data_IF_636731490086
#
_entry.id   IF_636731490086
#
_cell.length_a   1.000
_cell.length_b   1.000
_cell.length_c   1.000
_cell.angle_alpha   90.00
_cell.angle_beta   90.00
_cell.angle_gamma   90.00
#
_symmetry.space_group_name_H-M   'P 1'
#
loop_
_entity.id
_entity.type
_entity.pdbx_description
1 polymer ?
#
# COMPACT_ATOMS: atom_id res chain seq x y z
N UNK A 1 14.11 -20.90 -3.04
CA UNK A 1 12.68 -20.02 -2.36
C UNK A 1 12.72 -19.06 -1.83
N UNK A 2 13.74 -18.32 -0.99
CA UNK A 2 13.60 -16.77 -0.41
C UNK A 2 13.60 -15.65 -0.73
N UNK A 3 14.63 -15.87 -2.50
CA UNK A 3 14.15 -14.99 -3.49
C UNK A 3 12.66 -14.43 -3.81
N UNK A 4 12.33 -15.09 -4.56
CA UNK A 4 10.69 -15.40 -4.63
C UNK A 4 9.53 -14.81 -3.21
N UNK A 5 9.76 -14.88 -2.02
CA UNK A 5 9.12 -14.02 -0.91
C UNK A 5 9.15 -12.66 -0.86
N UNK A 6 10.27 -12.39 -1.19
CA UNK A 6 10.93 -11.08 -1.52
C UNK A 6 10.19 -10.14 -2.55
N UNK A 7 10.33 -10.66 -3.88
CA UNK A 7 9.87 -10.34 -5.12
C UNK A 7 8.41 -10.22 -5.05
N UNK A 8 7.95 -11.49 -4.55
CA UNK A 8 6.18 -11.43 -4.00
C UNK A 8 5.47 -10.27 -2.69
N UNK A 9 6.19 -9.78 -2.34
CA UNK A 9 6.03 -8.63 -1.07
C UNK A 9 6.47 -7.71 -1.39
N UNK A 10 7.20 -7.48 -2.50
CA UNK A 10 7.47 -5.95 -2.66
C UNK A 10 6.33 -5.47 -3.92
N UNK A 11 6.42 -7.05 -4.59
CA UNK A 11 4.94 -6.84 -5.71
C UNK A 11 3.74 -6.38 -5.25
N UNK A 12 3.68 -7.14 -4.12
CA UNK A 12 2.25 -6.86 -2.82
C UNK A 12 1.82 -5.36 -2.62
N UNK A 13 3.37 -4.84 -2.05
CA UNK A 13 3.70 -3.25 -1.81
C UNK A 13 3.15 -2.47 -2.94
N UNK A 14 3.78 -2.27 -3.59
CA UNK A 14 3.57 -1.64 -5.40
C UNK A 14 2.23 -1.73 -5.41
N UNK A 15 1.60 -3.46 -5.93
CA UNK A 15 0.40 -3.36 -6.20
C UNK A 15 -0.73 -2.64 -4.71
N UNK A 16 -0.54 -2.73 -4.05
CA UNK A 16 -1.89 -1.75 -2.61
C UNK A 16 -1.29 -0.28 -2.92
N UNK A 17 0.05 0.20 -3.07
CA UNK A 17 0.24 1.37 -3.22
C UNK A 17 -0.17 2.22 -4.27
N UNK A 18 -0.11 1.33 -5.53
CA UNK A 18 -0.99 2.00 -6.67
C UNK A 18 -2.79 1.81 -6.44
N UNK A 19 -3.14 0.93 -5.74
CA UNK A 19 -4.63 0.92 -5.14
C UNK A 19 -4.91 2.06 -4.49
N UNK A 20 -4.44 2.37 -3.40
CA UNK A 20 -4.04 3.75 -2.66
C UNK A 20 -3.94 5.26 -3.22
N UNK A 21 -3.11 4.72 -4.37
CA UNK A 21 -3.06 6.14 -5.48
C UNK A 21 -4.59 6.53 -6.13
N UNK A 22 -4.84 5.46 -6.99
CA UNK A 22 -6.13 5.87 -7.28
C UNK A 22 -6.97 5.55 -6.66
N UNK A 23 -7.18 5.08 -5.18
CA UNK A 23 -8.81 5.78 -4.50
C UNK A 23 -8.61 6.91 -4.20
N UNK A 24 -7.58 7.51 -4.06
CA UNK A 24 -6.90 8.82 -3.61
C UNK A 24 -7.72 10.00 -5.26
N UNK A 25 -7.43 9.79 -6.37
CA UNK A 25 -7.94 10.52 -7.55
C UNK A 25 -9.59 10.07 -7.52
N UNK A 26 -9.95 9.13 -7.04
CA UNK A 26 -11.52 9.38 -7.01
C UNK A 26 -11.91 10.10 -6.01
N UNK A 27 -11.06 9.94 -4.49
CA UNK A 27 -11.78 11.40 -3.92
C UNK A 27 -11.56 12.63 -3.99
N UNK A 28 -10.45 13.02 -5.00
CA UNK A 28 -9.97 14.22 -5.30
C UNK A 28 -11.01 14.64 -6.78
N UNK A 29 -11.16 13.71 -7.82
CA UNK A 29 -12.79 13.75 -8.27
C UNK A 29 -13.81 14.23 -7.90
N UNK A 30 -14.32 13.48 -6.74
CA UNK A 30 -15.26 13.57 -6.15
C UNK A 30 -14.97 14.96 -5.38
N UNK A 31 -14.07 15.36 -4.72
CA UNK A 31 -14.41 16.23 -4.01
C UNK A 31 -14.25 17.89 -5.17
N UNK A 32 -13.59 17.65 -6.03
CA UNK A 32 -14.17 18.78 -7.40
C UNK A 32 -15.05 18.75 -7.77
N UNK A 33 -15.56 17.33 -7.83
CA UNK A 33 -16.74 17.77 -8.29
C UNK A 33 -18.13 18.23 -7.39
N UNK A 34 -17.92 18.36 -6.03
CA UNK A 34 -18.72 18.90 -5.42
C UNK A 34 -18.37 20.26 -4.67
N UNK A 35 -17.32 21.10 -5.10
CA UNK A 35 -16.71 21.68 -4.31
C UNK A 35 -16.38 23.21 -5.40
N UNK A 36 -16.39 22.12 -7.07
CA UNK A 36 -15.94 23.03 -7.90
C UNK A 36 -16.92 23.87 -8.57
N UNK A 37 -17.60 25.16 -8.12
CA UNK A 37 -18.84 25.38 -8.90
C UNK A 37 -18.75 25.21 -10.70
N UNK A 38 -19.51 24.58 -11.29
CA UNK A 38 -19.82 23.96 -12.52
C UNK A 38 -20.36 25.15 -13.41
N UNK A 39 -19.54 26.48 -14.31
CA UNK A 39 -19.91 27.31 -14.95
C UNK A 39 -20.51 26.94 -15.87
N UNK A 40 -21.13 25.93 -16.11
CA UNK A 40 -22.30 24.86 -17.01
C UNK A 40 -23.76 25.41 -16.95
N UNK A 41 -24.44 25.11 -17.85
CA UNK A 41 -25.80 25.42 -18.05
C UNK A 41 -27.03 25.69 -16.44
N UNK A 42 -27.22 26.63 -16.13
CA UNK A 42 -27.96 26.34 -15.24
C UNK A 42 -29.18 25.79 -14.67
N UNK A 43 -28.48 24.33 -14.00
CA UNK A 43 -29.19 23.38 -13.48
C UNK A 43 -29.17 22.02 -13.26
N UNK A 44 -27.92 21.92 -13.69
CA UNK A 44 -27.28 20.35 -12.72
C UNK A 44 -26.27 21.18 -11.74
N UNK A 45 -27.10 20.95 -10.99
CA UNK A 45 -26.48 21.10 -8.74
C UNK A 45 -25.03 19.84 -9.03
N UNK A 46 -24.64 19.45 -8.21
CA UNK A 46 -22.91 18.53 -8.11
C UNK A 46 -24.42 17.29 -8.21
N UNK A 47 -23.65 16.05 -8.89
CA UNK A 47 -24.07 15.02 -9.00
C UNK A 47 -24.68 14.31 -7.59
N UNK A 48 -25.87 14.00 -6.72
CA UNK A 48 -26.29 13.40 -5.55
C UNK A 48 -25.44 12.39 -5.57
N UNK A 49 -25.01 11.77 -5.06
CA UNK A 49 -24.43 10.66 -4.69
C UNK A 49 -24.91 9.75 -3.39
N UNK A 50 -25.87 8.99 -3.94
CA UNK A 50 -26.60 8.06 -2.91
C UNK A 50 -25.73 7.77 -1.43
N UNK A 51 -26.60 7.83 -0.63
CA UNK A 51 -25.77 6.92 0.40
C UNK A 51 -25.42 5.62 0.84
N UNK A 52 -25.78 4.67 -0.19
CA UNK A 52 -25.43 3.27 -0.37
C UNK A 52 -23.75 3.57 -1.38
N UNK A 53 -23.69 4.44 -2.00
CA UNK A 53 -22.26 4.68 -3.36
C UNK A 53 -21.29 5.28 -2.19
N UNK A 54 -21.28 6.30 -1.08
CA UNK A 54 -21.08 6.60 -0.25
C UNK A 54 -20.18 5.65 1.11
N UNK A 55 -21.37 4.79 1.44
CA UNK A 55 -20.63 3.62 1.91
C UNK A 55 -19.96 2.59 1.43
N UNK A 56 -20.34 2.58 -0.16
CA UNK A 56 -19.13 1.47 -0.89
C UNK A 56 -18.07 2.23 -0.86
N UNK A 57 -17.58 3.38 -1.12
CA UNK A 57 -16.85 4.30 -1.63
C UNK A 57 -15.99 4.13 -0.12
N UNK A 58 -17.01 4.49 1.01
CA UNK A 58 -15.69 4.49 2.30
C UNK A 58 -14.94 3.05 2.78
N UNK A 59 -16.26 1.65 2.55
CA UNK A 59 -15.56 0.46 2.70
C UNK A 59 -14.79 0.03 1.87
N UNK A 60 -14.28 0.53 0.62
CA UNK A 60 -13.53 0.16 -0.42
C UNK A 60 -12.00 0.53 -0.23
N UNK A 61 -12.11 1.97 0.30
CA UNK A 61 -11.18 2.55 0.82
C UNK A 61 -10.30 2.31 2.22
N UNK A 62 -11.43 1.92 2.97
CA UNK A 62 -10.74 0.53 4.39
C UNK A 62 -10.20 -0.63 3.88
N UNK A 63 -10.55 -0.90 2.49
CA UNK A 63 -10.40 -2.74 2.15
C UNK A 63 -8.81 -2.44 2.17
N UNK A 64 -8.55 -1.13 1.06
CA UNK A 64 -7.28 -1.04 0.46
C UNK A 64 -6.21 -0.59 1.24
N UNK A 65 -6.79 0.11 2.48
CA UNK A 65 -5.70 0.80 3.59
C UNK A 65 -5.57 -0.63 4.65
N UNK A 66 -6.31 -1.59 4.57
CA UNK A 66 -5.90 -2.62 5.42
C UNK A 66 -5.14 -3.38 4.77
N UNK A 67 -5.30 -3.31 3.24
CA UNK A 67 -4.67 -4.57 2.45
C UNK A 67 -3.30 -4.01 2.19
N UNK A 68 -2.62 -2.35 2.13
CA UNK A 68 -1.97 -1.75 2.16
C UNK A 68 -0.60 -1.99 3.65
N UNK A 69 -1.58 -1.64 4.84
CA UNK A 69 -0.83 -2.43 6.18
C UNK A 69 -0.19 -3.33 5.83
N UNK A 70 -1.46 -4.22 5.77
CA UNK A 70 -0.82 -5.98 5.52
C UNK A 70 0.54 -6.21 5.17
N UNK A 71 0.13 -5.40 3.95
CA UNK A 71 1.62 -5.61 2.82
C UNK A 71 3.01 -4.50 3.07
N UNK A 72 2.95 -3.68 3.68
CA UNK A 72 3.92 -2.99 4.04
C UNK A 72 4.22 -3.77 5.86
N UNK A 73 3.65 -4.31 6.38
CA UNK A 73 4.12 -5.37 7.77
C UNK A 73 4.41 -6.96 7.22
N UNK A 74 4.59 -7.37 5.92
CA UNK A 74 4.77 -8.26 5.38
C UNK A 74 6.40 -7.95 4.91
N UNK A 75 6.51 -6.46 3.72
CA UNK A 75 7.60 -6.49 3.53
C UNK A 75 8.57 -6.19 4.42
N UNK A 76 8.22 -5.47 5.34
CA UNK A 76 9.18 -4.94 6.61
C UNK A 76 9.34 -6.23 7.31
N UNK A 77 9.03 -7.41 7.61
CA UNK A 77 9.15 -8.76 8.32
C UNK A 77 10.43 -9.38 6.95
N UNK A 78 9.94 -9.32 5.83
CA UNK A 78 10.93 -10.12 4.99
C UNK A 78 12.43 -9.20 4.82
N UNK A 79 12.01 -7.95 4.98
CA UNK A 79 13.75 -6.89 5.35
C UNK A 79 14.53 -7.38 6.45
N UNK A 80 13.41 -7.21 7.55
CA UNK A 80 13.92 -7.89 8.92
C UNK A 80 14.85 -9.23 9.05
N UNK A 81 14.55 -10.06 8.60
CA UNK A 81 14.78 -11.35 8.54
C UNK A 81 16.07 -11.53 7.42
N UNK A 82 16.47 -10.29 6.70
CA UNK A 82 17.29 -10.76 6.07
C UNK A 82 18.36 -9.71 6.69
N UNK A 83 18.68 -8.79 7.46
CA UNK A 83 19.14 -8.29 8.34
C UNK A 83 20.46 -9.65 9.50
N UNK A 84 19.34 -10.32 9.37
CA UNK A 84 19.67 -11.30 10.75
C UNK A 84 20.57 -12.65 9.94
N UNK A 85 20.80 -12.81 9.02
CA UNK A 85 21.72 -13.77 8.54
C UNK A 85 22.51 -12.47 7.40
N UNK A 86 23.57 -12.43 7.46
CA UNK A 86 24.85 -13.06 8.25
C UNK A 86 25.91 -12.59 9.17
N UNK A 87 26.53 -13.25 10.08
CA UNK A 87 27.16 -13.43 10.80
C UNK A 87 27.92 -14.46 11.28
N UNK A 88 27.47 -15.54 11.07
CA UNK A 88 27.83 -17.07 11.69
C UNK A 88 29.00 -18.16 10.93
N UNK A 89 29.48 -17.01 9.47
CA UNK A 89 30.52 -17.42 8.89
C UNK A 89 31.73 -16.67 9.52
N UNK A 90 31.73 -15.59 9.87
CA UNK A 90 33.16 -14.85 10.57
C UNK A 90 33.85 -15.42 12.37
N UNK A 91 32.78 -16.09 12.85
CA UNK A 91 32.54 -16.35 14.43
C UNK A 91 33.24 -17.93 13.94
N UNK A 92 33.53 -18.81 13.19
CA UNK A 92 34.03 -20.10 12.50
C UNK A 92 35.51 -20.09 12.33
N UNK A 93 36.13 -19.11 12.05
CA UNK A 93 37.61 -19.20 11.19
C UNK A 93 38.14 -18.01 11.93
N UNK A 94 38.30 -17.33 13.11
CA UNK A 94 38.76 -17.18 13.85
C UNK A 94 39.46 -17.44 14.70
N UNK A 95 39.21 -19.09 15.77
CA UNK A 95 39.38 -19.67 16.31
C UNK A 95 40.46 -21.26 15.95
N UNK A 96 41.01 -20.90 15.01
CA UNK A 96 41.78 -22.05 14.44
C UNK A 96 43.35 -21.64 14.03
N UNK A 97 43.75 -20.52 14.60
CA UNK A 97 45.13 -20.06 14.65
C UNK A 97 45.77 -19.03 15.79
N UNK A 98 46.16 -19.77 17.12
CA UNK A 98 47.24 -19.36 17.92
C UNK A 98 47.63 -20.74 18.23
N UNK A 99 48.08 -21.75 18.16
CA UNK A 99 48.91 -22.76 18.74
C UNK A 99 50.46 -22.29 18.46
#
# INVERSE_FOLDING_TARGET
>A
MRKNKRFWAAALLIASSCLLFFQLLVFIDMWIDYNVPKTGAIGNGPPKMTAMDGMLLGTRALVILAGFVLSLRNFTKTLREDSAEPNASDAANGDRGSS
#
